data_IF_619631564419
#
_entry.id   IF_619631564419
#
_cell.length_a   1.000
_cell.length_b   1.000
_cell.length_c   1.000
_cell.angle_alpha   90.00
_cell.angle_beta   90.00
_cell.angle_gamma   90.00
#
_symmetry.space_group_name_H-M   'P 1'
#
loop_
_entity.id
_entity.type
_entity.pdbx_description
1 polymer ?
#
# COMPACT_ATOMS: atom_id res chain seq x y z
N UNK A 1 -15.43 -21.41 -9.21
CA UNK A 1 -16.74 -20.95 -8.29
C UNK A 1 -17.87 -22.13 -7.76
N UNK A 2 -18.06 -21.97 -6.91
CA UNK A 2 -19.29 -22.64 -6.38
C UNK A 2 -20.54 -21.98 -5.47
N UNK A 3 -21.43 -22.01 -5.47
CA UNK A 3 -22.67 -21.56 -4.79
C UNK A 3 -23.26 -22.62 -4.03
N UNK A 4 -23.90 -21.79 -3.06
CA UNK A 4 -25.20 -23.03 -2.17
C UNK A 4 -25.83 -23.18 -3.06
N UNK A 5 -26.30 -24.83 -3.05
CA UNK A 5 -27.47 -25.25 -3.46
C UNK A 5 -28.73 -24.69 -3.25
N UNK A 6 -29.40 -23.66 -2.36
CA UNK A 6 -30.49 -23.19 -2.02
C UNK A 6 -30.75 -22.54 -2.76
N UNK A 7 -29.64 -22.00 -3.47
CA UNK A 7 -30.22 -20.90 -4.45
C UNK A 7 -30.96 -20.48 -5.66
N UNK A 8 -31.83 -19.80 -6.26
CA UNK A 8 -32.88 -19.56 -6.93
C UNK A 8 -32.11 -18.92 -7.90
N UNK A 9 -32.26 -20.02 -9.19
CA UNK A 9 -31.38 -19.71 -10.73
C UNK A 9 -32.55 -18.50 -11.30
N UNK A 10 -31.54 -18.12 -12.07
CA UNK A 10 -31.94 -16.56 -12.68
C UNK A 10 -31.69 -15.55 -12.44
N UNK A 11 -32.04 -15.57 -10.74
CA UNK A 11 -32.19 -14.38 -10.04
C UNK A 11 -30.80 -14.09 -9.21
N UNK A 12 -30.34 -15.04 -8.85
CA UNK A 12 -28.99 -15.30 -8.36
C UNK A 12 -27.95 -14.40 -9.45
N UNK A 13 -27.29 -14.31 -9.43
CA UNK A 13 -26.04 -13.14 -10.03
C UNK A 13 -24.41 -13.09 -9.83
N UNK A 14 -23.65 -12.74 -10.11
CA UNK A 14 -22.27 -12.76 -9.86
C UNK A 14 -21.86 -11.31 -10.84
N UNK A 15 -21.82 -10.40 -10.14
CA UNK A 15 -21.33 -8.88 -10.70
C UNK A 15 -19.72 -8.90 -10.36
N UNK A 16 -19.06 -8.49 -11.70
CA UNK A 16 -17.14 -8.19 -11.30
C UNK A 16 -17.07 -6.42 -11.74
N UNK A 17 -16.53 -6.32 -10.81
CA UNK A 17 -16.22 -4.70 -11.11
C UNK A 17 -14.59 -4.51 -10.95
N UNK A 18 -14.19 -3.70 -11.63
CA UNK A 18 -12.73 -3.36 -12.15
C UNK A 18 -12.61 -1.84 -11.82
N UNK A 19 -11.81 -1.94 -10.21
CA UNK A 19 -12.00 0.05 -9.78
C UNK A 19 -12.94 0.77 -9.30
N UNK A 20 -14.21 -0.01 -8.95
CA UNK A 20 -15.43 -0.01 -8.63
C UNK A 20 -16.62 0.31 -9.96
N UNK A 21 -15.77 0.19 -10.85
CA UNK A 21 -16.88 0.34 -12.08
C UNK A 21 -17.02 -1.43 -12.68
N UNK A 22 -18.64 -1.42 -12.32
CA UNK A 22 -19.19 -2.52 -13.36
C UNK A 22 -18.72 -2.92 -14.49
N UNK A 23 -18.20 -4.20 -14.56
CA UNK A 23 -17.66 -4.74 -15.93
C UNK A 23 -18.41 -5.76 -16.61
N UNK A 24 -18.90 -6.58 -15.48
CA UNK A 24 -19.92 -7.93 -15.94
C UNK A 24 -20.84 -8.04 -15.08
N UNK A 25 -21.79 -8.70 -15.45
CA UNK A 25 -23.08 -9.20 -14.95
C UNK A 25 -23.18 -10.77 -15.21
N UNK A 26 -23.28 -11.49 -14.53
CA UNK A 26 -23.48 -13.30 -14.69
C UNK A 26 -24.75 -13.91 -14.33
N UNK A 27 -25.83 -13.86 -14.61
CA UNK A 27 -26.91 -14.53 -13.74
C UNK A 27 -26.87 -15.77 -14.31
N UNK A 28 -27.01 -16.83 -13.00
CA UNK A 28 -26.40 -18.22 -13.03
C UNK A 28 -28.17 -19.13 -12.81
N UNK A 29 -27.24 -20.07 -13.89
CA UNK A 29 -28.52 -21.06 -14.39
C UNK A 29 -28.61 -22.51 -13.61
N UNK A 30 -29.88 -22.52 -13.52
CA UNK A 30 -30.24 -23.98 -12.36
C UNK A 30 -29.11 -25.19 -12.93
N UNK A 31 -28.03 -25.26 -13.95
CA UNK A 31 -26.85 -25.88 -13.87
C UNK A 31 -25.75 -25.38 -13.29
N UNK A 32 -25.77 -24.18 -12.81
CA UNK A 32 -24.14 -23.77 -12.47
C UNK A 32 -24.45 -23.88 -10.46
N UNK A 33 -25.87 -23.84 -10.19
CA UNK A 33 -25.85 -23.75 -8.77
C UNK A 33 -25.85 -25.26 -8.07
N UNK A 34 -24.89 -24.86 -7.00
CA UNK A 34 -24.57 -26.38 -6.06
C UNK A 34 -23.35 -27.10 -6.73
N UNK A 35 -23.06 -26.99 -7.70
CA UNK A 35 -21.79 -27.58 -8.45
C UNK A 35 -20.54 -26.31 -8.50
N UNK A 36 -19.52 -27.41 -8.39
CA UNK A 36 -18.07 -26.17 -9.04
C UNK A 36 -18.59 -25.93 -10.51
N UNK A 37 -18.42 -24.92 -11.10
CA UNK A 37 -18.43 -24.37 -12.07
C UNK A 37 -17.37 -22.47 -12.51
N UNK A 38 -17.22 -23.08 -13.91
CA UNK A 38 -16.23 -21.90 -14.72
C UNK A 38 -17.12 -20.70 -15.27
N UNK A 39 -16.66 -19.73 -15.00
CA UNK A 39 -17.23 -18.78 -15.75
C UNK A 39 -16.12 -17.60 -16.39
N UNK A 40 -15.76 -17.05 -17.72
CA UNK A 40 -15.32 -16.18 -18.17
C UNK A 40 -15.65 -15.16 -18.29
N UNK A 41 -14.98 -13.91 -17.20
CA UNK A 41 -15.44 -12.34 -17.31
C UNK A 41 -14.44 -11.40 -18.14
N UNK A 42 -14.71 -11.16 -19.07
CA UNK A 42 -13.92 -10.34 -20.07
C UNK A 42 -14.24 -8.82 -18.93
N UNK A 43 -12.61 -8.53 -18.63
CA UNK A 43 -12.67 -7.09 -17.77
C UNK A 43 -12.20 -5.83 -19.13
N UNK A 44 -12.97 -4.40 -19.12
CA UNK A 44 -12.35 -3.46 -20.00
C UNK A 44 -10.76 -3.27 -19.50
N UNK A 45 -10.53 -3.04 -21.24
CA UNK A 45 -8.73 -2.10 -20.72
C UNK A 45 -8.46 -1.00 -20.33
N UNK A 46 -9.89 -0.49 -20.65
CA UNK A 46 -9.95 1.09 -19.93
C UNK A 46 -10.08 1.55 -18.88
N UNK A 47 -10.55 0.29 -17.89
CA UNK A 47 -10.48 0.47 -16.63
C UNK A 47 -9.37 0.16 -15.62
N UNK A 48 -8.71 -0.11 -16.30
CA UNK A 48 -7.05 -0.37 -15.84
C UNK A 48 -6.48 0.50 -15.72
N UNK A 49 -5.57 0.50 -14.63
CA UNK A 49 -5.24 2.20 -13.96
C UNK A 49 -3.71 1.54 -13.67
N UNK A 50 -2.91 2.84 -14.61
CA UNK A 50 -1.09 2.72 -13.37
C UNK A 50 -1.03 2.08 -12.06
N UNK A 51 -0.43 1.21 -11.21
CA UNK A 51 0.07 1.12 -9.92
C UNK A 51 -1.30 0.26 -9.67
N UNK A 52 -2.16 0.26 -8.56
CA UNK A 52 -2.71 -0.98 -7.94
C UNK A 52 -4.33 -1.15 -8.14
N UNK A 53 -4.68 -1.83 -8.81
CA UNK A 53 -6.12 -2.22 -9.37
C UNK A 53 -6.61 -3.22 -8.16
N UNK A 54 -8.06 -3.05 -8.03
CA UNK A 54 -8.85 -3.33 -7.14
C UNK A 54 -10.24 -4.16 -8.32
N UNK A 55 -10.47 -5.79 -7.99
CA UNK A 55 -11.13 -6.78 -8.54
C UNK A 55 -11.95 -7.22 -8.01
N UNK A 56 -13.48 -6.61 -7.38
CA UNK A 56 -14.14 -6.71 -6.92
C UNK A 56 -15.30 -8.06 -7.63
N UNK A 57 -15.57 -9.22 -6.97
CA UNK A 57 -16.84 -9.79 -7.06
C UNK A 57 -18.14 -9.73 -6.15
N UNK A 58 -18.86 -10.14 -6.53
CA UNK A 58 -19.87 -9.65 -5.71
C UNK A 58 -20.88 -10.43 -6.46
N UNK A 59 -21.44 -11.35 -5.07
CA UNK A 59 -22.55 -12.20 -5.23
C UNK A 59 -24.09 -11.50 -4.53
N UNK A 60 -24.69 -11.72 -5.57
CA UNK A 60 -25.85 -11.60 -5.53
C UNK A 60 -27.03 -12.61 -5.44
N UNK A 61 -27.16 -13.53 -3.89
CA UNK A 61 -27.68 -14.66 -3.76
C UNK A 61 -29.06 -14.63 -3.24
N UNK A 62 -29.75 -15.32 -4.43
CA UNK A 62 -31.49 -15.55 -3.55
C UNK A 62 -31.79 -16.89 -3.20
N UNK A 63 -32.47 -17.21 -2.19
CA UNK A 63 -32.82 -18.51 -2.03
C UNK A 63 -34.35 -18.72 -1.69
N UNK A 64 -35.01 -17.19 -1.90
CA UNK A 64 -36.58 -17.65 -1.79
C UNK A 64 -37.06 -16.20 -2.52
N UNK A 65 -38.17 -15.98 -3.03
CA UNK A 65 -38.88 -15.09 -3.99
C UNK A 65 -39.22 -13.94 -2.97
N UNK A 66 -39.36 -13.53 -1.90
CA UNK A 66 -40.10 -12.98 -0.53
C UNK A 66 -39.73 -12.96 0.59
N UNK A 67 -39.50 -12.03 1.13
CA UNK A 67 -38.92 -11.70 2.67
C UNK A 67 -37.31 -12.38 2.74
N UNK A 68 -36.50 -12.44 2.30
CA UNK A 68 -35.26 -13.12 2.36
C UNK A 68 -34.44 -12.08 3.70
N UNK A 69 -33.83 -13.08 4.19
CA UNK A 69 -33.00 -12.85 5.43
C UNK A 69 -31.33 -12.47 4.87
N UNK A 70 -30.94 -11.48 4.66
CA UNK A 70 -29.93 -11.13 4.47
C UNK A 70 -28.50 -12.36 5.33
N UNK A 71 -28.82 -12.29 6.66
CA UNK A 71 -28.04 -13.35 6.90
C UNK A 71 -28.20 -14.80 6.99
N UNK A 72 -28.94 -15.38 6.03
CA UNK A 72 -29.28 -16.53 5.93
C UNK A 72 -28.20 -17.88 5.93
N UNK A 73 -27.52 -18.21 6.35
CA UNK A 73 -26.52 -19.05 6.22
C UNK A 73 -26.31 -20.05 5.31
N UNK A 74 -27.72 -20.10 4.45
CA UNK A 74 -27.49 -20.41 2.81
C UNK A 74 -27.04 -19.63 1.73
N UNK A 75 -27.12 -18.50 2.42
CA UNK A 75 -25.67 -17.39 1.40
C UNK A 75 -24.69 -17.52 1.72
N UNK A 76 -23.89 -18.19 0.40
CA UNK A 76 -22.42 -18.66 0.51
C UNK A 76 -22.24 -18.76 -0.93
N UNK A 77 -21.35 -18.60 -1.41
CA UNK A 77 -20.00 -18.52 -2.16
C UNK A 77 -18.91 -19.06 -2.12
N UNK A 78 -18.39 -19.80 -2.65
CA UNK A 78 -17.05 -20.14 -2.78
C UNK A 78 -16.33 -19.80 -3.91
N UNK A 79 -14.92 -19.29 -3.96
CA UNK A 79 -14.44 -19.00 -5.44
C UNK A 79 -12.82 -19.95 -4.89
N UNK A 80 -12.97 -20.74 -6.28
CA UNK A 80 -11.97 -21.78 -6.47
C UNK A 80 -10.21 -21.22 -5.94
N UNK A 81 -8.96 -21.38 -5.22
CA UNK A 81 -7.81 -20.64 -5.02
C UNK A 81 -7.36 -20.73 -6.93
N UNK A 82 -7.91 -21.76 -7.55
CA UNK A 82 -7.19 -21.99 -8.95
C UNK A 82 -7.94 -20.99 -9.69
N UNK A 83 -8.54 -19.80 -9.98
CA UNK A 83 -9.29 -18.41 -10.25
C UNK A 83 -8.14 -17.77 -10.90
N UNK A 84 -8.26 -17.34 -12.43
CA UNK A 84 -6.83 -16.80 -12.55
C UNK A 84 -6.76 -15.25 -13.55
N UNK A 85 -6.64 -14.37 -13.44
CA UNK A 85 -6.53 -13.42 -14.21
C UNK A 85 -5.87 -12.92 -15.17
N UNK A 86 -6.18 -13.16 -16.35
CA UNK A 86 -5.54 -13.64 -17.62
C UNK A 86 -5.27 -12.33 -18.51
N UNK A 87 -3.88 -11.47 -18.69
CA UNK A 87 -3.89 -10.11 -19.37
C UNK A 87 -2.94 -10.19 -20.43
N UNK A 88 -3.64 -10.05 -21.98
CA UNK A 88 -3.01 -9.59 -22.66
C UNK A 88 -2.14 -8.06 -22.52
N UNK A 89 -0.94 -8.10 -22.41
CA UNK A 89 -0.08 -6.91 -22.00
C UNK A 89 0.97 -6.68 -23.29
N UNK A 90 0.90 -5.44 -23.24
CA UNK A 90 2.10 -4.98 -24.12
C UNK A 90 3.17 -4.78 -23.20
N UNK A 91 4.29 -4.30 -23.27
CA UNK A 91 5.13 -3.84 -22.46
C UNK A 91 5.32 -1.69 -23.44
N UNK A 92 5.21 -1.09 -22.31
CA UNK A 92 4.98 0.21 -22.75
C UNK A 92 6.51 0.93 -22.21
N UNK A 93 7.27 1.39 -22.76
CA UNK A 93 8.59 2.22 -21.88
C UNK A 93 8.48 3.18 -20.82
N UNK A 94 8.74 3.25 -20.23
CA UNK A 94 7.94 4.31 -18.68
C UNK A 94 9.22 6.02 -19.35
N UNK A 95 8.72 6.80 -19.18
CA UNK A 95 9.76 8.01 -19.16
C UNK A 95 10.07 7.60 -17.94
N UNK A 96 11.65 8.74 -18.25
CA UNK A 96 12.55 8.48 -17.10
C UNK A 96 12.05 9.60 -16.00
N UNK A 97 11.44 9.14 -15.07
CA UNK A 97 10.42 10.39 -13.91
C UNK A 97 10.45 9.42 -12.67
N UNK A 98 11.38 10.58 -11.84
CA UNK A 98 11.72 9.76 -10.64
C UNK A 98 10.90 10.46 -9.64
N UNK A 99 9.42 11.33 -10.19
CA UNK A 99 8.14 11.41 -9.35
C UNK A 99 7.53 9.77 -9.31
N UNK A 100 7.76 8.88 -10.03
CA UNK A 100 7.25 7.92 -9.78
C UNK A 100 7.96 6.84 -8.40
N UNK A 101 9.10 7.02 -8.56
CA UNK A 101 9.64 6.08 -7.27
C UNK A 101 9.05 6.13 -6.38
N UNK A 102 8.96 4.15 -5.92
CA UNK A 102 9.77 3.43 -6.03
C UNK A 102 9.78 2.53 -7.13
N UNK A 103 8.21 3.13 -8.14
CA UNK A 103 7.83 2.34 -9.84
C UNK A 103 8.68 2.83 -10.79
N UNK A 104 9.65 1.86 -11.29
CA UNK A 104 9.08 0.29 -11.59
C UNK A 104 9.64 -0.12 -10.63
N UNK A 105 10.88 0.13 -9.82
CA UNK A 105 11.75 -0.82 -8.90
C UNK A 105 10.82 -1.99 -8.08
N UNK A 106 9.91 -1.50 -7.48
CA UNK A 106 9.03 -1.95 -6.58
C UNK A 106 7.83 -1.87 -6.68
N UNK A 107 6.85 -2.67 -6.67
CA UNK A 107 5.10 -2.23 -6.66
C UNK A 107 5.47 -2.15 -4.99
N UNK A 108 5.04 -1.09 -4.98
CA UNK A 108 4.64 -0.52 -3.49
C UNK A 108 2.98 -0.86 -3.42
N UNK A 109 2.95 -1.38 -2.48
CA UNK A 109 1.03 -2.07 -2.22
C UNK A 109 1.17 -3.56 -1.16
N UNK A 110 -0.09 -4.05 -1.12
CA UNK A 110 -0.23 -5.28 0.03
C UNK A 110 -0.25 -6.38 -0.86
N UNK A 111 0.70 -6.27 -1.69
CA UNK A 111 0.34 -7.04 -2.98
C UNK A 111 1.25 -9.32 -1.78
N UNK A 112 1.90 -8.91 -1.30
CA UNK A 112 2.92 -10.43 -0.87
C UNK A 112 3.74 -10.12 -1.80
N UNK A 113 4.02 -9.96 -2.80
CA UNK A 113 4.89 -10.28 -4.02
C UNK A 113 6.65 -10.25 -3.26
N UNK A 114 7.38 -11.25 -3.23
CA UNK A 114 8.83 -10.97 -3.59
C UNK A 114 9.01 -9.94 -4.48
N UNK A 115 10.12 -9.50 -4.21
CA UNK A 115 11.33 -8.18 -4.89
C UNK A 115 12.38 -8.56 -5.15
N UNK A 116 12.81 -8.62 -6.20
CA UNK A 116 14.41 -9.00 -6.13
C UNK A 116 14.80 -7.55 -6.59
N UNK A 117 16.06 -6.83 -6.48
CA UNK A 117 16.29 -5.18 -7.05
C UNK A 117 17.86 -5.70 -6.60
N UNK A 118 18.37 -5.90 -7.65
CA UNK A 118 20.21 -6.20 -7.79
C UNK A 118 20.84 -4.66 -7.56
N UNK A 119 22.19 -4.82 -6.71
CA UNK A 119 22.45 -3.57 -6.65
C UNK A 119 23.78 -4.11 -7.61
N UNK A 120 24.45 -3.04 -8.27
CA UNK A 120 25.79 -2.35 -8.85
C UNK A 120 26.45 -1.79 -8.21
N UNK A 121 27.91 -2.34 -7.92
CA UNK A 121 29.37 -1.36 -7.55
C UNK A 121 30.11 -1.52 -8.86
N UNK A 122 30.75 -0.56 -8.93
CA UNK A 122 32.26 -0.77 -9.80
C UNK A 122 33.19 -2.18 -9.43
N UNK A 123 33.38 -2.24 -7.95
CA UNK A 123 34.11 -3.17 -7.35
C UNK A 123 33.46 -3.65 -6.09
N UNK A 124 34.03 -4.32 -4.93
CA UNK A 124 33.58 -4.63 -3.74
C UNK A 124 33.50 -3.47 -3.15
N UNK A 125 32.53 -3.08 -2.81
CA UNK A 125 32.26 -1.72 -1.96
C UNK A 125 33.01 -1.28 -0.99
N UNK A 126 33.54 0.11 -0.70
CA UNK A 126 33.70 0.73 0.94
C UNK A 126 32.88 0.93 1.78
N UNK A 127 32.79 0.68 2.91
CA UNK A 127 31.98 0.93 3.90
C UNK A 127 30.40 2.27 3.54
N UNK A 128 30.97 2.98 3.07
CA UNK A 128 30.70 4.15 2.96
C UNK A 128 29.39 3.78 1.46
N UNK A 129 29.76 2.87 1.04
CA UNK A 129 29.27 2.67 -0.69
C UNK A 129 28.08 1.50 0.25
N UNK A 130 28.35 0.51 0.70
CA UNK A 130 27.94 -0.41 1.67
C UNK A 130 26.76 0.24 2.41
N UNK A 131 26.75 1.46 3.15
CA UNK A 131 25.77 1.76 3.64
C UNK A 131 24.69 2.75 3.03
N UNK A 132 25.05 3.09 2.32
CA UNK A 132 24.34 4.34 0.77
C UNK A 132 23.37 2.78 0.56
N UNK A 133 23.71 1.61 0.26
CA UNK A 133 23.30 0.80 -0.14
C UNK A 133 22.53 0.21 0.94
N UNK A 134 22.65 -0.10 1.93
CA UNK A 134 21.97 -0.19 3.01
C UNK A 134 21.07 0.45 3.65
N UNK A 135 20.92 1.91 3.12
CA UNK A 135 19.68 2.62 3.33
C UNK A 135 18.84 2.30 1.92
N UNK A 136 19.10 2.48 0.88
CA UNK A 136 18.44 2.07 0.16
C UNK A 136 17.42 0.86 -0.16
N UNK A 137 18.03 -0.39 0.15
CA UNK A 137 17.91 -1.65 0.80
C UNK A 137 16.78 -1.78 1.74
N UNK A 138 16.96 -0.95 2.79
CA UNK A 138 16.21 -0.87 3.80
C UNK A 138 15.03 -0.66 3.66
N UNK A 139 15.10 0.71 2.79
CA UNK A 139 13.79 1.55 2.98
C UNK A 139 13.38 1.02 1.62
N UNK A 140 13.32 0.03 0.75
CA UNK A 140 12.99 -0.45 -0.36
C UNK A 140 12.03 -2.06 0.21
N UNK A 141 13.13 -2.58 0.85
CA UNK A 141 12.47 -3.76 1.81
C UNK A 141 11.38 -3.67 2.35
N UNK A 142 11.24 -2.63 3.24
CA UNK A 142 9.93 -2.14 4.12
C UNK A 142 9.44 -2.31 3.03
N UNK A 143 9.30 -1.53 1.63
CA UNK A 143 7.90 -1.27 1.09
C UNK A 143 7.62 -2.28 0.45
N UNK A 144 8.51 -3.34 0.57
CA UNK A 144 7.33 -5.16 -0.06
C UNK A 144 6.69 -5.48 1.58
N UNK A 145 6.20 -5.14 2.22
CA UNK A 145 5.66 -5.52 3.28
C UNK A 145 5.86 -6.54 3.87
N UNK A 146 4.37 -8.02 3.56
CA UNK A 146 4.69 -9.10 3.89
C UNK A 146 5.37 -10.27 2.40
N UNK A 147 6.18 -9.65 1.78
CA UNK A 147 6.80 -10.43 0.84
C UNK A 147 8.36 -10.23 1.08
N UNK A 148 8.84 -11.23 0.55
CA UNK A 148 10.38 -11.23 0.46
C UNK A 148 11.25 -10.13 -0.30
N UNK A 149 12.18 -9.59 0.90
CA UNK A 149 13.33 -8.63 -0.53
C UNK A 149 14.66 -9.43 -0.10
N UNK A 150 14.77 -9.33 -1.98
CA UNK A 150 16.32 -9.71 -2.32
C UNK A 150 17.05 -8.63 -2.84
N UNK A 151 18.26 -8.38 -2.37
CA UNK A 151 19.40 -7.25 -2.80
C UNK A 151 20.63 -8.41 -3.62
N UNK A 152 20.79 -9.04 -4.28
CA UNK A 152 21.95 -9.69 -5.13
C UNK A 152 22.84 -8.38 -5.28
N UNK A 153 23.56 -8.36 -5.43
CA UNK A 153 25.18 -7.42 -5.67
C UNK A 153 26.09 -8.07 -7.01
N UNK A 154 26.33 -7.27 -7.34
CA UNK A 154 26.93 -7.22 -8.77
C UNK A 154 28.13 -6.11 -9.10
N UNK A 155 29.57 -6.64 -9.26
CA UNK A 155 30.56 -5.50 -9.76
C UNK A 155 30.86 -5.67 -10.83
N UNK A 156 30.67 -4.24 -11.50
CA UNK A 156 31.34 -4.10 -12.98
C UNK A 156 30.17 -4.06 -14.02
N UNK A 157 29.45 -5.16 -13.61
CA UNK A 157 28.40 -6.24 -14.77
C UNK A 157 27.27 -5.58 -14.14
N UNK A 158 26.18 -5.05 -15.57
CA UNK A 158 24.67 -5.10 -15.69
C UNK A 158 24.01 -6.65 -15.91
N UNK A 159 23.23 -6.46 -14.33
CA UNK A 159 22.41 -7.69 -14.35
C UNK A 159 22.01 -7.87 -15.67
N UNK A 160 21.69 -9.67 -15.71
CA UNK A 160 20.96 -9.98 -17.39
C UNK A 160 19.37 -9.70 -17.70
N UNK A 161 18.64 -9.29 -16.53
CA UNK A 161 17.32 -8.93 -16.05
C UNK A 161 16.93 -8.16 -15.19
N UNK A 162 15.91 -7.20 -15.32
CA UNK A 162 14.92 -6.66 -14.43
C UNK A 162 15.09 -5.07 -14.23
N UNK A 163 15.25 -4.71 -13.14
CA UNK A 163 15.78 -2.94 -12.75
C UNK A 163 16.61 -3.56 -11.69
N UNK A 164 17.54 -2.49 -11.53
CA UNK A 164 18.58 -2.26 -10.33
C UNK A 164 18.90 -1.11 -10.06
N UNK A 165 19.61 -1.24 -9.15
CA UNK A 165 20.33 0.45 -8.47
C UNK A 165 21.63 0.16 -8.39
N UNK A 166 22.16 1.28 -8.98
CA UNK A 166 23.54 1.59 -9.43
C UNK A 166 24.51 2.26 -8.69
N UNK A 167 25.10 2.30 -7.86
CA UNK A 167 26.24 3.20 -6.73
C UNK A 167 27.75 3.88 -7.65
N UNK A 168 27.86 4.81 -7.97
CA UNK A 168 29.21 5.18 -8.39
C UNK A 168 29.46 6.69 -7.95
N UNK A 169 30.71 6.25 -7.88
CA UNK A 169 31.65 8.21 -7.66
C UNK A 169 32.55 7.70 -8.92
N UNK A 170 33.28 9.57 -8.64
CA UNK A 170 34.33 9.75 -9.76
C UNK A 170 35.49 8.94 -10.00
N UNK A 171 36.26 8.26 -8.78
CA UNK A 171 37.26 7.05 -8.64
C UNK A 171 36.12 6.05 -9.07
N UNK A 172 35.03 5.64 -8.85
CA UNK A 172 34.66 3.68 -8.46
C UNK A 172 33.19 4.12 -9.60
N UNK A 173 33.56 3.96 -11.02
CA UNK A 173 32.66 4.56 -12.18
C UNK A 173 32.85 2.73 -12.87
N UNK A 174 31.19 1.78 -12.52
CA UNK A 174 31.44 0.96 -13.32
C UNK A 174 31.65 0.89 -14.81
N UNK A 175 32.42 0.17 -15.51
CA UNK A 175 32.69 0.42 -17.02
C UNK A 175 31.62 0.59 -17.78
N UNK A 176 30.31 0.48 -17.92
CA UNK A 176 29.15 0.66 -18.37
C UNK A 176 28.80 2.21 -18.47
N UNK A 177 29.36 2.71 -17.18
CA UNK A 177 29.39 4.38 -17.40
C UNK A 177 30.45 5.38 -17.63
N UNK A 178 31.06 4.85 -18.14
CA UNK A 178 32.67 5.49 -18.24
C UNK A 178 32.34 6.55 -18.76
N UNK A 179 31.47 6.71 -20.04
CA UNK A 179 31.52 7.58 -20.52
C UNK A 179 30.24 9.13 -20.30
N UNK A 180 29.76 8.62 -18.33
CA UNK A 180 29.70 9.93 -18.01
C UNK A 180 30.41 10.61 -17.66
N UNK A 181 30.09 11.72 -17.45
CA UNK A 181 30.64 12.94 -17.00
C UNK A 181 31.02 13.21 -15.42
N UNK A 182 32.19 13.81 -15.11
CA UNK A 182 32.58 13.58 -13.89
C UNK A 182 31.48 14.45 -13.00
N UNK A 183 30.68 13.86 -11.48
CA UNK A 183 29.70 14.24 -10.72
C UNK A 183 30.35 15.25 -10.14
N UNK A 184 29.15 16.34 -9.71
CA UNK A 184 29.84 17.57 -9.10
C UNK A 184 29.17 17.49 -7.41
N UNK A 185 28.63 16.18 -7.26
CA UNK A 185 28.16 16.56 -5.76
C UNK A 185 26.85 15.55 -5.94
N UNK A 186 25.84 14.84 -5.18
CA UNK A 186 25.24 13.65 -4.89
C UNK A 186 24.11 14.13 -5.48
N UNK A 187 23.93 13.21 -5.98
CA UNK A 187 22.80 12.73 -7.55
C UNK A 187 22.08 11.80 -7.58
N UNK A 188 20.64 11.63 -7.84
CA UNK A 188 19.45 10.31 -7.68
C UNK A 188 19.19 10.78 -9.36
N UNK A 189 19.63 9.53 -10.16
CA UNK A 189 19.03 9.96 -11.91
C UNK A 189 18.44 8.07 -12.20
N UNK A 190 16.96 8.63 -12.68
CA UNK A 190 16.77 7.55 -12.91
C UNK A 190 17.00 7.30 -14.92
N UNK A 191 17.25 6.54 -15.05
CA UNK A 191 18.21 5.86 -16.92
C UNK A 191 17.60 4.77 -17.47
N UNK A 192 17.54 4.49 -18.51
CA UNK A 192 17.17 3.48 -19.46
C UNK A 192 19.10 2.52 -18.91
N UNK A 193 18.53 1.26 -19.27
CA UNK A 193 19.41 0.33 -19.39
C UNK A 193 19.89 0.33 -20.98
N UNK A 194 21.71 0.80 -20.80
CA UNK A 194 21.99 0.43 -22.17
C UNK A 194 21.62 -1.01 -22.89
N UNK A 195 20.79 -1.40 -24.00
CA UNK A 195 20.59 -2.37 -24.71
C UNK A 195 19.64 -3.37 -23.93
N UNK A 196 18.89 -2.63 -23.27
CA UNK A 196 18.10 -2.72 -22.61
C UNK A 196 16.66 -2.23 -23.28
N UNK A 197 15.22 -3.45 -23.28
CA UNK A 197 14.19 -3.22 -23.99
C UNK A 197 13.22 -2.08 -23.07
N UNK A 198 12.98 -2.16 -21.46
CA UNK A 198 12.29 -1.63 -20.97
C UNK A 198 12.83 -1.52 -19.24
N UNK A 199 14.34 -1.85 -19.25
CA UNK A 199 14.46 -1.87 -18.02
C UNK A 199 14.92 -0.72 -17.71
N UNK A 200 15.01 -0.22 -16.48
CA UNK A 200 15.22 1.09 -15.81
C UNK A 200 16.56 0.67 -14.63
N UNK A 201 17.75 1.49 -14.59
CA UNK A 201 18.52 1.34 -13.68
C UNK A 201 18.10 3.37 -12.76
N UNK A 202 18.53 2.99 -11.19
CA UNK A 202 18.63 4.29 -10.81
C UNK A 202 19.79 4.31 -10.13
N UNK A 203 20.53 5.31 -10.88
CA UNK A 203 21.83 5.57 -10.73
C UNK A 203 22.17 6.74 -9.02
N UNK A 204 22.70 5.94 -8.61
CA UNK A 204 23.31 7.12 -7.02
C UNK A 204 24.24 7.51 -7.35
N UNK A 205 24.62 8.46 -7.55
CA UNK A 205 25.82 9.05 -8.07
C UNK A 205 26.60 9.72 -7.34
N UNK A 206 27.95 10.52 -7.10
CA UNK A 206 28.70 11.29 -6.15
C UNK A 206 29.99 11.80 -6.35
N UNK A 207 30.60 12.83 -6.33
CA UNK A 207 31.94 12.80 -6.30
C UNK A 207 32.80 11.75 -5.56
N UNK A 208 32.43 11.60 -4.50
CA UNK A 208 32.74 10.70 -3.33
C UNK A 208 31.90 9.51 -2.48
N UNK A 209 32.30 8.47 -1.88
CA UNK A 209 31.15 8.06 -1.34
C UNK A 209 29.83 8.40 0.07
N UNK A 210 30.83 9.67 0.42
CA UNK A 210 29.90 10.46 1.33
C UNK A 210 28.62 10.99 0.77
N UNK A 211 28.92 11.29 -0.46
CA UNK A 211 27.79 11.88 -1.59
C UNK A 211 26.92 10.53 -1.95
N UNK A 212 27.21 9.50 -1.72
CA UNK A 212 26.47 8.54 -2.33
C UNK A 212 25.46 8.56 -0.76
N UNK A 213 26.03 8.57 0.22
CA UNK A 213 25.33 8.31 1.32
C UNK A 213 24.42 9.48 1.47
N UNK A 214 24.68 10.68 1.31
CA UNK A 214 23.55 11.60 1.24
C UNK A 214 22.84 11.69 0.03
N UNK A 215 23.16 10.87 -1.05
CA UNK A 215 21.76 10.81 -2.08
C UNK A 215 21.00 9.46 -1.72
N UNK A 216 21.97 8.24 -1.21
CA UNK A 216 20.41 7.58 -0.40
C UNK A 216 19.55 7.96 0.68
N UNK A 217 20.13 8.94 1.50
CA UNK A 217 19.39 9.75 2.69
C UNK A 217 18.09 10.40 1.78
N UNK A 218 18.44 11.36 1.01
CA UNK A 218 17.26 11.77 0.03
C UNK A 218 16.57 11.11 -0.49
N UNK A 219 16.87 9.94 -1.33
CA UNK A 219 15.85 9.37 -2.03
C UNK A 219 14.77 8.73 -1.35
N UNK A 220 15.59 8.18 0.31
CA UNK A 220 14.33 7.62 1.32
C UNK A 220 13.79 8.53 2.31
N UNK A 221 13.56 10.09 1.90
CA UNK A 221 13.73 10.84 2.83
C UNK A 221 12.11 11.15 2.53
N UNK A 222 11.41 10.64 1.35
CA UNK A 222 10.01 10.99 1.25
C UNK A 222 9.62 12.22 0.18
N UNK A 223 11.57 13.12 0.13
CA UNK A 223 11.21 13.91 -0.62
C UNK A 223 10.75 13.62 -2.47
N UNK A 224 10.16 14.80 -2.61
CA UNK A 224 9.58 14.85 -3.72
C UNK A 224 10.83 15.35 -4.74
N UNK A 225 10.95 14.31 -5.66
CA UNK A 225 11.43 14.64 -7.24
C UNK A 225 11.12 14.27 -8.35
N UNK A 226 11.31 15.38 -9.24
CA UNK A 226 10.66 15.42 -10.94
C UNK A 226 11.40 15.62 -11.38
N UNK A 227 11.15 14.66 -12.84
CA UNK A 227 11.62 14.19 -13.46
C UNK A 227 12.58 13.34 -13.80
N UNK A 228 14.01 13.31 -15.00
CA UNK A 228 15.07 11.96 -15.03
C UNK A 228 16.05 12.39 -13.89
N UNK A 229 16.26 13.03 -12.59
CA UNK A 229 17.37 13.63 -12.49
C UNK A 229 17.02 14.80 -11.11
N UNK A 230 17.32 13.75 -10.03
CA UNK A 230 17.67 15.14 -8.64
C UNK A 230 19.10 15.31 -8.12
N UNK A 231 19.41 16.68 -8.38
CA UNK A 231 20.44 17.18 -7.82
C UNK A 231 20.05 17.37 -6.40
N UNK A 232 21.26 16.60 -5.19
CA UNK A 232 21.03 17.26 -4.07
C UNK A 232 21.80 18.22 -3.77
N UNK A 233 21.26 19.34 -2.85
CA UNK A 233 22.00 20.94 -3.12
C UNK A 233 22.23 21.60 -1.24
N UNK A 234 21.15 20.90 -0.68
CA UNK A 234 21.13 21.91 0.95
C UNK A 234 20.29 20.40 1.52
N UNK A 235 21.43 19.45 1.68
CA UNK A 235 21.00 18.27 2.78
C UNK A 235 21.06 18.70 3.86
N UNK A 236 20.27 18.21 4.55
CA UNK A 236 20.34 18.42 6.54
C UNK A 236 19.99 17.31 7.26
N UNK A 237 20.88 16.15 7.82
CA UNK A 237 20.60 15.16 8.41
C UNK A 237 19.17 15.46 9.13
N UNK A 238 18.21 14.27 9.20
CA UNK A 238 17.15 14.52 10.11
C UNK A 238 17.37 14.09 11.80
N UNK A 239 17.14 14.85 12.52
CA UNK A 239 17.52 14.44 14.19
C UNK A 239 17.09 12.85 14.17
N UNK A 240 18.38 12.10 14.98
CA UNK A 240 17.61 10.80 15.36
C UNK A 240 16.50 10.58 15.96
N UNK A 241 15.84 9.91 15.59
CA UNK A 241 14.16 9.40 16.77
C UNK A 241 14.49 9.14 17.67
N UNK A 242 13.79 9.54 19.06
CA UNK A 242 13.82 9.14 20.23
C UNK A 242 12.70 7.71 20.65
N UNK A 243 13.29 7.29 21.04
CA UNK A 243 12.28 5.86 21.74
C UNK A 243 10.79 6.18 21.62
N UNK A 244 9.96 5.40 20.48
CA UNK A 244 8.65 5.53 20.88
C UNK A 244 7.94 6.59 19.88
N UNK A 245 9.12 7.36 18.95
CA UNK A 245 8.44 7.91 17.76
C UNK A 245 8.75 7.66 16.48
N UNK A 246 8.40 6.52 16.29
CA UNK A 246 8.49 6.01 15.01
C UNK A 246 6.94 6.33 14.17
N UNK A 247 6.35 6.19 13.20
CA UNK A 247 5.65 6.41 12.64
C UNK A 247 4.22 5.70 13.17
N UNK A 248 2.83 6.05 13.79
CA UNK A 248 2.09 5.11 14.30
C UNK A 248 1.96 4.55 15.83
N UNK A 249 3.45 4.73 16.19
CA UNK A 249 3.69 4.67 17.51
C UNK A 249 2.96 5.53 18.52
N UNK A 250 2.76 4.76 19.84
CA UNK A 250 1.90 5.63 20.99
C UNK A 250 3.34 6.02 21.68
N UNK A 251 3.30 7.09 21.87
CA UNK A 251 3.87 7.55 23.15
C UNK A 251 3.54 7.53 24.32
N UNK A 252 4.16 6.89 25.25
CA UNK A 252 3.80 6.95 26.76
C UNK A 252 3.76 8.09 27.57
N UNK A 253 4.19 9.24 26.83
CA UNK A 253 4.33 10.22 27.51
C UNK A 253 3.43 11.24 26.85
N UNK A 254 3.19 11.15 25.90
CA UNK A 254 2.39 12.27 24.93
C UNK A 254 0.95 11.68 24.16
N UNK A 255 -0.02 12.95 24.34
CA UNK A 255 -1.33 12.41 24.41
C UNK A 255 -1.28 12.66 22.25
N UNK A 256 -1.39 11.51 21.43
CA UNK A 256 -1.35 11.41 19.79
C UNK A 256 -2.92 11.97 19.84
N UNK A 257 -2.64 12.54 17.98
CA UNK A 257 -4.08 13.00 17.65
C UNK A 257 -4.14 12.05 16.87
N UNK A 258 -5.34 11.64 16.51
CA UNK A 258 -5.78 10.57 15.31
C UNK A 258 -5.35 10.90 13.87
N UNK A 259 -5.08 12.04 14.16
CA UNK A 259 -4.91 12.65 12.55
C UNK A 259 -3.36 12.24 12.00
N UNK A 260 -2.40 12.16 13.17
CA UNK A 260 -0.99 11.55 12.97
C UNK A 260 -0.74 9.95 13.04
N UNK A 261 -2.47 9.48 12.84
CA UNK A 261 -2.73 8.01 12.45
C UNK A 261 -2.69 7.63 11.26
N UNK A 262 -3.38 8.67 10.55
CA UNK A 262 -4.08 8.63 9.01
C UNK A 262 -2.67 8.04 8.11
N UNK A 263 -3.25 7.64 7.07
CA UNK A 263 -2.36 6.95 6.03
C UNK A 263 -2.84 7.53 4.90
N UNK A 264 -4.25 8.58 4.73
CA UNK A 264 -5.12 9.42 3.39
C UNK A 264 -6.00 10.18 4.46
N UNK A 265 -5.71 11.64 3.63
CA UNK A 265 -6.55 12.22 4.21
C UNK A 265 -7.93 12.61 4.44
N UNK A 266 -8.89 11.56 3.97
CA UNK A 266 -10.05 11.39 3.98
C UNK A 266 -10.36 9.94 4.75
N UNK A 267 -9.56 9.46 5.55
CA UNK A 267 -9.63 7.92 6.28
C UNK A 267 -10.33 8.56 7.35
N UNK A 268 -10.37 9.94 8.20
CA UNK A 268 -11.30 10.27 9.46
C UNK A 268 -12.97 10.56 8.63
N UNK A 269 -12.95 10.58 7.76
CA UNK A 269 -14.39 10.72 6.83
C UNK A 269 -14.91 9.35 6.43
N UNK A 270 -16.43 9.20 7.07
CA UNK A 270 -17.10 8.13 6.81
C UNK A 270 -18.37 9.27 6.18
N UNK A 271 -19.15 8.30 4.38
CA UNK A 271 -20.15 8.91 3.71
C UNK A 271 -20.76 7.46 3.18
N UNK A 272 -21.86 7.49 2.84
CA UNK A 272 -22.55 6.79 2.36
C UNK A 272 -24.01 6.59 2.70
N UNK A 273 -25.13 5.71 2.04
CA UNK A 273 -26.19 4.85 3.02
C UNK A 273 -25.91 3.93 4.03
N UNK A 274 -24.74 3.17 4.29
CA UNK A 274 -24.54 2.32 4.77
C UNK A 274 -22.42 3.03 5.24
N UNK A 275 -22.42 3.53 6.36
CA UNK A 275 -21.38 3.58 6.32
C UNK A 275 -20.28 2.94 6.83
N UNK A 276 -19.03 2.77 6.30
CA UNK A 276 -18.07 2.47 6.47
C UNK A 276 -17.62 2.84 7.90
N UNK A 277 -16.99 1.42 8.78
CA UNK A 277 -16.29 1.73 9.83
C UNK A 277 -15.16 2.55 9.14
N UNK A 278 -14.29 3.47 10.18
CA UNK A 278 -13.08 4.09 10.10
C UNK A 278 -12.12 3.32 11.25
N UNK A 279 -11.27 2.94 10.26
CA UNK A 279 -10.19 2.05 10.86
C UNK A 279 -8.69 2.75 11.04
N UNK A 280 -8.16 2.98 12.58
CA UNK A 280 -7.18 3.84 12.54
C UNK A 280 -6.21 2.48 13.27
N UNK A 281 -4.64 2.40 12.44
CA UNK A 281 -3.67 1.38 13.30
C UNK A 281 -2.95 2.25 14.06
N UNK A 282 -2.77 1.82 14.93
CA UNK A 282 -1.66 2.13 16.05
C UNK A 282 -0.83 0.97 16.76
N UNK A 283 0.74 1.57 17.08
CA UNK A 283 1.44 0.54 17.76
C UNK A 283 1.83 0.94 18.73
N UNK A 284 1.68 -0.22 19.82
CA UNK A 284 2.59 0.12 21.27
C UNK A 284 4.12 -0.62 21.28
N UNK A 285 5.01 -0.19 21.71
CA UNK A 285 6.52 -0.38 21.65
C UNK A 285 6.30 -2.22 22.64
N UNK A 286 6.52 -3.32 22.53
CA UNK A 286 7.18 -4.21 22.82
C UNK A 286 6.97 -4.23 24.89
N UNK A 287 7.90 -3.13 25.00
CA UNK A 287 8.30 -2.68 26.79
C UNK A 287 7.40 -1.77 27.43
N UNK A 288 6.09 -1.64 26.44
CA UNK A 288 4.89 -1.06 27.15
C UNK A 288 3.93 -1.60 27.81
N UNK A 289 4.36 -1.86 29.19
CA UNK A 289 2.47 -2.57 29.75
C UNK A 289 1.54 -1.62 30.21
N UNK A 290 0.30 -1.72 29.83
CA UNK A 290 -0.59 -1.33 30.65
C UNK A 290 -1.07 -2.14 31.73
N UNK A 291 -0.86 -1.94 32.86
CA UNK A 291 -1.28 -1.77 34.51
C UNK A 291 -2.77 -2.75 34.41
N UNK A 292 -3.33 -3.43 34.75
CA UNK A 292 -4.54 -3.89 35.38
C UNK A 292 -5.49 -2.40 35.77
N UNK A 293 -6.35 -2.61 35.58
CA UNK A 293 -7.20 -1.13 35.50
C UNK A 293 -6.36 -0.25 34.76
N UNK A 294 -5.76 -0.08 34.20
CA UNK A 294 -5.40 1.55 33.70
C UNK A 294 -6.20 1.46 32.30
N UNK A 295 -6.36 2.42 32.69
CA UNK A 295 -7.30 3.33 31.02
C UNK A 295 -6.61 4.16 30.61
N UNK A 296 -7.06 4.11 29.20
CA UNK A 296 -6.95 5.13 28.04
C UNK A 296 -7.59 5.67 27.93
N UNK A 297 -7.76 7.36 27.82
CA UNK A 297 -8.61 8.53 27.57
C UNK A 297 -8.70 8.97 26.20
N UNK A 298 -9.55 8.68 25.29
CA UNK A 298 -9.77 8.54 23.92
C UNK A 298 -10.94 9.49 23.68
N UNK A 299 -10.32 10.96 23.06
CA UNK A 299 -11.62 12.25 23.45
C UNK A 299 -11.82 12.33 22.26
N UNK A 300 -13.35 12.12 21.54
CA UNK A 300 -13.22 12.43 20.32
C UNK A 300 -14.18 13.51 20.17
N UNK A 301 -13.57 14.23 18.95
CA UNK A 301 -14.25 15.28 18.65
C UNK A 301 -14.98 15.04 16.97
N UNK A 302 -15.94 14.81 16.80
CA UNK A 302 -16.74 14.11 15.97
C UNK A 302 -18.21 15.46 15.43
N UNK A 303 -18.18 15.11 14.25
CA UNK A 303 -19.70 15.96 13.65
C UNK A 303 -20.41 14.81 13.08
N UNK A 304 -21.70 15.14 12.98
CA UNK A 304 -22.65 13.76 11.66
C UNK A 304 -23.98 14.34 11.37
N UNK A 305 -24.68 14.17 10.05
CA UNK A 305 -25.79 14.55 9.83
C UNK A 305 -26.82 13.88 10.42
N UNK A 306 -27.94 14.73 10.69
CA UNK A 306 -28.74 14.51 12.14
C UNK A 306 -29.63 13.04 10.87
N UNK A 307 -30.15 11.99 11.55
CA UNK A 307 -30.79 10.84 10.68
C UNK A 307 -31.81 11.34 10.63
N UNK A 308 -32.00 10.46 9.31
CA UNK A 308 -34.07 10.60 9.22
C UNK A 308 -35.09 10.60 10.58
N UNK A 309 -36.00 11.00 10.35
CA UNK A 309 -37.29 11.12 11.20
C UNK A 309 -37.39 9.72 11.66
N UNK A 310 -37.67 9.33 12.75
CA UNK A 310 -38.14 7.59 13.04
C UNK A 310 -36.45 6.57 12.52
N UNK A 311 -35.49 7.29 12.74
CA UNK A 311 -34.58 6.46 13.12
C UNK A 311 -33.29 6.65 13.48
N UNK A 312 -32.69 5.47 14.33
CA UNK A 312 -31.62 5.81 15.47
C UNK A 312 -30.38 5.80 14.68
N UNK A 313 -29.34 6.33 15.02
CA UNK A 313 -28.17 5.89 14.16
C UNK A 313 -27.46 6.44 15.93
N UNK A 314 -26.14 5.15 16.04
CA UNK A 314 -25.11 5.13 17.12
C UNK A 314 -24.10 5.09 16.20
N UNK A 315 -22.63 5.77 17.21
CA UNK A 315 -21.29 5.27 17.33
C UNK A 315 -20.66 5.05 17.88
N UNK A 316 -20.20 3.51 17.86
CA UNK A 316 -19.62 2.97 18.33
C UNK A 316 -18.29 2.34 18.00
N UNK A 317 -16.98 2.88 19.05
CA UNK A 317 -15.70 2.51 19.50
C UNK A 317 -15.35 1.11 20.27
N UNK A 318 -14.30 0.86 19.28
CA UNK A 318 -13.63 -0.70 19.40
C UNK A 318 -13.17 -0.67 18.72
N UNK A 319 -11.46 -0.89 20.21
CA UNK A 319 -10.36 -1.53 20.69
C UNK A 319 -10.14 -2.86 20.35
N UNK A 320 -9.63 -3.23 19.15
CA UNK A 320 -9.00 -4.79 18.91
C UNK A 320 -10.14 -5.71 18.85
N UNK A 321 -11.54 -4.88 18.17
CA UNK A 321 -12.50 -6.02 18.04
C UNK A 321 -13.72 -5.43 19.33
N UNK A 322 -13.04 -5.25 20.25
CA UNK A 322 -13.59 -5.01 21.93
C UNK A 322 -14.65 -3.77 21.66
N UNK A 323 -15.96 -3.90 22.17
CA UNK A 323 -16.32 -2.57 22.16
C UNK A 323 -16.05 -1.53 23.30
N UNK A 324 -15.55 -0.71 23.29
CA UNK A 324 -14.40 0.08 24.05
C UNK A 324 -15.73 1.50 24.58
N UNK A 325 -16.76 1.62 23.90
CA UNK A 325 -17.73 2.76 24.02
C UNK A 325 -18.57 2.86 22.88
N UNK A 326 -19.99 3.68 23.11
CA UNK A 326 -21.11 3.97 22.03
C UNK A 326 -21.87 5.21 22.22
N UNK A 327 -22.10 6.11 21.31
CA UNK A 327 -22.83 7.58 21.57
C UNK A 327 -24.08 7.29 20.86
N UNK A 328 -25.07 7.81 21.10
CA UNK A 328 -26.32 8.04 20.31
C UNK A 328 -26.26 9.15 19.89
N UNK A 329 -26.63 9.35 18.31
CA UNK A 329 -26.60 10.29 17.23
C UNK A 329 -27.63 10.74 17.13
N UNK A 330 -28.77 10.86 18.08
CA UNK A 330 -30.08 11.55 18.20
C UNK A 330 -30.42 13.04 17.31
N UNK A 331 -29.62 13.82 17.60
CA UNK A 331 -29.86 15.45 17.04
C UNK A 331 -28.49 15.84 16.15
N UNK A 332 -28.51 15.72 14.52
CA UNK A 332 -27.33 16.45 14.09
C UNK A 332 -26.64 17.39 15.15
N UNK A 333 -25.31 17.72 14.82
CA UNK A 333 -24.59 18.81 15.34
C UNK A 333 -23.56 18.84 14.58
N UNK A 334 -22.82 20.22 14.44
CA UNK A 334 -21.73 20.46 13.69
C UNK A 334 -20.53 20.05 14.70
N UNK A 335 -20.62 19.57 16.37
CA UNK A 335 -19.67 19.58 16.75
C UNK A 335 -19.94 18.61 18.32
N UNK A 336 -19.62 17.61 18.14
CA UNK A 336 -19.97 16.87 19.46
C UNK A 336 -18.97 16.35 19.94
N UNK A 337 -18.51 15.92 21.31
CA UNK A 337 -17.78 15.49 22.13
C UNK A 337 -17.92 14.13 22.85
N UNK A 338 -17.16 13.13 22.61
CA UNK A 338 -17.37 12.18 23.39
C UNK A 338 -16.27 11.19 24.31
N UNK A 339 -16.09 10.96 25.31
CA UNK A 339 -14.99 10.47 26.14
C UNK A 339 -15.35 9.49 26.26
N UNK A 340 -14.24 8.51 25.73
CA UNK A 340 -14.37 7.06 25.30
C UNK A 340 -13.49 6.57 26.81
N UNK A 341 -13.68 5.50 27.64
CA UNK A 341 -12.60 5.04 28.38
C UNK A 341 -12.62 3.46 27.63
N UNK A 342 -11.19 3.42 27.48
CA UNK A 342 -10.54 2.23 26.80
C UNK A 342 -9.99 1.20 27.95
N UNK A 343 -10.59 0.81 28.49
CA UNK A 343 -9.94 -0.61 29.43
C UNK A 343 -8.77 -1.54 28.58
N UNK A 344 -7.96 -1.13 28.90
CA UNK A 344 -6.53 -1.93 28.74
C UNK A 344 -6.23 -3.43 28.56
#
# INVERSE_FOLDING_TARGET
FTVSPSMLANVTQLNIFLNGELQETAALSAKQIGKPQSLIFNLGSKSFRTGQNQVRVEFVGHYQTVCENASNPSLWMDIAPESELALNKAFVRLPNDLSQFPAPFIAAGDSGQNTTLPIVFAQQPTDKEATAAAIVAGYTGSLSQWGKAEFPVYFGEVPAKGHFVVFATNDRKPAFLSELPAFEGPRIELRDVPGGQHEKMLLISGRNDEDLVVAAKVLTSGTQMIGDNHRVRDFKDEPVQGAYQAPNWIDPQQAITLSSLMRYPTQLTSRGAVLPAIHLNLNMAPDIYAIDGAKADLNLFYRYSKPAEGQVAQMRVLMNTALAGSDNMDSGTDRARSEVFVQA
#
